data_IF_996820059155
#
_entry.id   IF_996820059155
#
_cell.length_a   1.000
_cell.length_b   1.000
_cell.length_c   1.000
_cell.angle_alpha   90.00
_cell.angle_beta   90.00
_cell.angle_gamma   90.00
#
_symmetry.space_group_name_H-M   'P 1'
#
loop_
_entity.id
_entity.type
_entity.pdbx_description
1 polymer ?
#
# COMPACT_ATOMS: atom_id res chain seq x y z
N UNK A 1 -18.56 21.19 4.41
CA UNK A 1 -19.54 20.54 3.36
C UNK A 1 -19.41 18.95 3.58
N UNK A 2 -20.84 18.48 4.19
CA UNK A 2 -20.75 17.35 4.37
C UNK A 2 -20.16 16.07 3.32
N UNK A 3 -19.56 15.10 3.40
CA UNK A 3 -19.24 14.55 2.15
C UNK A 3 -20.63 13.48 2.12
N UNK A 4 -21.09 12.88 0.58
CA UNK A 4 -21.87 12.12 0.63
C UNK A 4 -21.63 10.69 1.28
N UNK A 5 -22.68 10.03 1.66
CA UNK A 5 -23.21 8.68 1.83
C UNK A 5 -22.70 7.75 0.97
N UNK A 6 -22.15 6.46 1.38
CA UNK A 6 -22.65 5.32 0.06
C UNK A 6 -23.55 5.49 -0.44
N UNK A 7 -23.98 4.88 -1.64
CA UNK A 7 -25.35 3.78 -1.33
C UNK A 7 -25.01 2.55 -1.00
N UNK A 8 -24.53 2.49 0.17
CA UNK A 8 -23.88 0.83 0.32
C UNK A 8 -23.26 0.09 -0.64
N UNK A 9 -22.84 -1.02 -0.52
CA UNK A 9 -22.25 -1.80 -1.38
C UNK A 9 -20.76 -2.53 -0.56
N UNK A 10 -19.75 -2.54 -1.58
CA UNK A 10 -18.52 -2.99 -1.01
C UNK A 10 -17.87 -1.80 -1.51
N UNK A 11 -16.42 -1.70 -0.23
CA UNK A 11 -15.36 -0.93 -0.64
C UNK A 11 -14.61 -1.11 -1.89
N UNK A 12 -14.43 0.26 -2.52
CA UNK A 12 -13.48 0.36 -3.97
C UNK A 12 -11.66 0.33 -3.23
N UNK A 13 -11.46 -0.39 -4.53
CA UNK A 13 -9.92 -0.69 -3.99
C UNK A 13 -9.45 0.30 -5.25
N UNK A 14 -8.66 1.60 -5.19
CA UNK A 14 -8.06 2.50 -6.30
C UNK A 14 -7.53 1.78 -7.06
N UNK A 15 -6.92 1.86 -7.85
CA UNK A 15 -6.39 1.30 -9.04
C UNK A 15 -5.52 1.75 -9.64
N UNK A 16 -5.58 2.99 -10.14
CA UNK A 16 -5.14 4.21 -10.98
C UNK A 16 -3.42 4.28 -9.98
N UNK A 17 -3.15 3.99 -8.66
CA UNK A 17 -2.32 4.34 -7.66
C UNK A 17 -2.04 3.38 -7.09
N UNK A 18 -0.97 2.64 -6.41
CA UNK A 18 -0.51 1.84 -6.36
C UNK A 18 1.03 1.68 -5.33
N UNK A 19 1.67 0.85 -4.83
CA UNK A 19 3.09 1.09 -4.24
C UNK A 19 4.09 0.85 -5.26
N UNK A 20 5.46 0.64 -4.87
CA UNK A 20 6.43 1.23 -5.06
C UNK A 20 7.47 0.13 -4.57
N UNK A 21 8.44 0.17 -5.47
CA UNK A 21 10.27 -0.19 -4.91
C UNK A 21 10.49 1.50 -4.02
N UNK A 22 10.80 1.34 -2.96
CA UNK A 22 11.73 2.86 -2.41
C UNK A 22 13.19 2.30 -1.67
N UNK A 23 13.98 3.47 -1.93
CA UNK A 23 15.21 3.31 -1.24
C UNK A 23 16.00 4.31 -1.63
N UNK A 24 17.13 4.45 -2.52
CA UNK A 24 18.10 4.99 -3.37
C UNK A 24 16.72 6.24 -4.06
N UNK A 25 16.12 5.83 -4.14
CA UNK A 25 14.79 7.13 -4.80
C UNK A 25 13.65 7.08 -4.00
N UNK A 26 12.61 8.02 -4.34
CA UNK A 26 11.71 7.58 -4.01
C UNK A 26 10.32 6.60 -4.29
N UNK A 27 10.37 6.92 -5.74
CA UNK A 27 9.68 5.99 -6.46
C UNK A 27 10.69 4.87 -7.13
N UNK A 28 10.70 3.69 -7.30
CA UNK A 28 11.42 2.48 -7.85
C UNK A 28 10.37 1.38 -8.00
N UNK A 29 10.72 0.81 -9.31
CA UNK A 29 10.28 -0.05 -9.40
C UNK A 29 10.62 -1.38 -8.59
N UNK A 30 9.27 -2.48 -8.44
CA UNK A 30 7.98 -2.31 -8.76
C UNK A 30 7.25 -1.59 -8.72
N UNK A 31 6.20 -1.19 -9.64
CA UNK A 31 4.95 -1.04 -9.25
C UNK A 31 4.15 -1.95 -8.88
N UNK A 32 3.73 -1.65 -7.70
CA UNK A 32 2.48 -2.90 -6.74
C UNK A 32 1.13 -2.38 -6.95
N UNK A 33 0.54 -3.17 -7.02
CA UNK A 33 -0.99 -3.12 -7.54
C UNK A 33 -1.47 -3.61 -5.96
N UNK A 34 -1.87 -2.31 -5.84
CA UNK A 34 -3.37 -2.92 -4.08
C UNK A 34 -4.28 -3.84 -4.61
N UNK A 35 -4.27 -4.82 -5.45
CA UNK A 35 -5.38 -5.55 -6.16
C UNK A 35 -4.64 -6.40 -7.13
N UNK A 36 -5.55 -7.90 -6.82
CA UNK A 36 -4.93 -8.79 -7.74
C UNK A 36 -5.51 -8.94 -9.08
N UNK A 37 -4.50 -8.50 -9.94
CA UNK A 37 -5.03 -8.74 -11.64
C UNK A 37 -4.59 -9.60 -11.96
N UNK A 38 -5.80 -10.57 -12.25
CA UNK A 38 -5.65 -12.31 -12.68
C UNK A 38 -4.99 -12.32 -14.12
N UNK A 39 -4.69 -11.23 -14.75
CA UNK A 39 -4.42 -11.24 -16.54
C UNK A 39 -2.42 -11.54 -15.86
N UNK A 40 -1.85 -10.81 -14.65
CA UNK A 40 -0.71 -10.65 -14.54
C UNK A 40 0.22 -11.58 -14.17
N UNK A 41 -0.55 -12.78 -14.15
CA UNK A 41 0.52 -13.89 -13.56
C UNK A 41 0.77 -13.49 -12.03
N UNK A 42 1.64 -14.55 -11.42
CA UNK A 42 2.51 -14.32 -9.60
C UNK A 42 3.03 -13.17 -9.53
N UNK A 43 2.81 -12.13 -10.55
CA UNK A 43 3.95 -10.91 -9.90
C UNK A 43 5.51 -10.77 -9.53
N UNK A 44 6.28 -9.87 -9.88
CA UNK A 44 7.82 -10.18 -9.35
C UNK A 44 8.00 -11.23 -8.27
N UNK A 45 9.38 -12.24 -8.42
CA UNK A 45 9.95 -12.44 -7.61
C UNK A 45 10.71 -11.58 -6.46
N UNK A 46 9.74 -11.37 -5.06
CA UNK A 46 10.33 -11.37 -3.83
C UNK A 46 11.70 -11.71 -3.52
N UNK A 47 12.91 -10.88 -3.03
CA UNK A 47 14.53 -11.26 -2.59
C UNK A 47 14.64 -10.55 -1.77
N UNK A 48 15.80 -10.90 -0.95
CA UNK A 48 15.92 -9.92 -0.08
C UNK A 48 16.64 -8.70 -0.40
N UNK A 49 16.88 -8.29 0.07
CA UNK A 49 17.31 -6.68 -0.32
C UNK A 49 16.73 -5.60 -0.93
N UNK A 50 15.50 -6.55 -1.30
CA UNK A 50 14.16 -5.46 -1.97
C UNK A 50 13.62 -4.63 -0.66
N UNK A 51 13.02 -3.44 -0.67
CA UNK A 51 12.35 -2.44 0.19
C UNK A 51 11.56 -1.93 -0.61
N UNK A 52 10.05 -1.94 -0.05
CA UNK A 52 9.01 -1.66 -0.80
C UNK A 52 7.82 -1.30 0.36
N UNK A 53 7.02 0.39 -0.58
CA UNK A 53 5.77 1.17 -0.11
C UNK A 53 5.30 -0.02 -0.71
N UNK A 54 4.37 -0.31 0.55
CA UNK A 54 2.84 -1.09 0.69
C UNK A 54 1.76 0.12 1.10
N UNK A 55 1.00 0.07 -0.42
CA UNK A 55 -0.29 1.90 0.20
C UNK A 55 -1.58 1.21 -0.25
N UNK A 56 -2.18 0.72 0.52
CA UNK A 56 -3.40 0.14 0.30
C UNK A 56 -4.22 1.78 -0.09
N UNK A 57 -4.94 2.18 -0.69
CA UNK A 57 -6.20 3.54 -0.97
C UNK A 57 -7.56 2.75 -1.20
N UNK A 58 -8.43 2.82 -0.18
CA UNK A 58 -9.35 2.07 -0.01
C UNK A 58 -10.51 3.12 0.02
N UNK A 59 -11.72 3.15 -1.09
CA UNK A 59 -12.85 3.94 -1.02
C UNK A 59 -14.16 3.44 -0.45
N UNK A 60 -14.85 4.53 0.14
CA UNK A 60 -16.20 3.86 0.53
C UNK A 60 -17.58 3.88 -0.37
N UNK A 61 -17.31 4.04 -1.60
CA UNK A 61 -17.63 3.90 -3.06
C UNK A 61 -17.44 3.62 -3.95
N UNK A 62 -16.97 4.60 -4.92
CA UNK A 62 -16.57 4.02 -6.21
C UNK A 62 -14.46 3.80 -6.34
N UNK A 63 -14.23 2.89 -6.94
CA UNK A 63 -12.37 3.01 -6.90
C UNK A 63 -12.01 4.22 -7.45
N UNK A 64 -12.94 4.77 -9.01
CA UNK A 64 -12.60 5.92 -9.83
C UNK A 64 -12.04 7.22 -9.34
N UNK A 65 -10.91 7.66 -9.51
CA UNK A 65 -10.74 8.90 -9.25
C UNK A 65 -10.71 10.02 -10.68
N UNK A 66 -10.89 11.08 -9.89
CA UNK A 66 -10.17 12.33 -10.29
C UNK A 66 -8.71 13.06 -10.11
N UNK A 67 -8.41 13.39 -11.25
CA UNK A 67 -7.37 15.03 -10.60
C UNK A 67 -7.83 16.17 -10.79
N UNK A 68 -7.77 16.64 -9.90
CA UNK A 68 -8.36 18.44 -10.12
C UNK A 68 -7.38 19.01 -10.55
N UNK A 69 -7.45 20.16 -10.68
CA UNK A 69 -7.31 21.12 -11.40
C UNK A 69 -5.87 21.76 -11.15
N UNK A 70 -5.79 21.51 -9.95
CA UNK A 70 -4.13 21.86 -9.19
C UNK A 70 -2.87 20.43 -9.73
N UNK A 71 -3.57 19.92 -10.74
CA UNK A 71 -2.69 19.05 -11.14
C UNK A 71 -2.13 17.32 -10.06
N UNK A 72 -2.61 17.83 -8.99
CA UNK A 72 -2.09 16.91 -7.74
C UNK A 72 -3.14 16.10 -6.82
N UNK A 73 -4.30 16.90 -6.41
CA UNK A 73 -5.45 16.46 -5.45
C UNK A 73 -5.89 15.28 -6.12
N UNK A 74 -5.98 14.11 -5.72
CA UNK A 74 -6.89 12.68 -6.23
C UNK A 74 -8.35 13.26 -5.09
N UNK A 75 -9.65 12.84 -6.35
CA UNK A 75 -10.67 12.87 -5.23
C UNK A 75 -11.45 11.40 -5.82
N UNK A 76 -11.95 10.67 -5.36
CA UNK A 76 -13.28 9.97 -5.71
C UNK A 76 -14.07 10.48 -6.36
N UNK A 77 -14.50 10.07 -7.66
CA UNK A 77 -15.57 10.33 -8.80
C UNK A 77 -16.77 10.26 -8.15
N UNK A 78 -16.94 9.82 -7.06
CA UNK A 78 -18.84 10.05 -6.49
C UNK A 78 -18.49 10.78 -5.37
N UNK A 79 -17.41 11.64 -4.77
CA UNK A 79 -17.33 12.59 -3.28
C UNK A 79 -17.04 11.21 -2.74
N UNK A 80 -16.98 10.47 -2.25
CA UNK A 80 -17.11 9.19 -1.07
C UNK A 80 -15.56 9.51 -0.71
N UNK A 81 -15.84 8.96 1.44
CA UNK A 81 -14.73 9.19 1.68
C UNK A 81 -13.76 7.92 1.15
N UNK A 82 -12.62 8.66 1.30
CA UNK A 82 -11.50 7.37 0.97
C UNK A 82 -10.24 7.55 2.31
N UNK A 83 -9.27 6.20 2.46
CA UNK A 83 -8.57 6.12 3.32
C UNK A 83 -7.42 5.39 2.46
N UNK A 84 -6.21 6.29 3.28
CA UNK A 84 -4.78 5.81 2.76
C UNK A 84 -4.09 5.50 3.80
N UNK A 85 -3.58 3.71 3.72
CA UNK A 85 -2.27 3.94 5.06
C UNK A 85 -1.00 3.48 3.93
N UNK A 86 0.28 3.35 4.67
CA UNK A 86 1.39 3.01 3.92
C UNK A 86 2.64 2.64 5.07
N UNK A 87 3.46 1.02 4.80
CA UNK A 87 3.88 0.83 5.44
C UNK A 87 5.28 0.88 4.20
N UNK A 88 6.86 1.50 4.59
CA UNK A 88 7.66 0.83 3.80
C UNK A 88 8.74 -0.43 4.49
N UNK A 89 8.69 -1.74 3.85
CA UNK A 89 8.97 -2.80 4.16
C UNK A 89 10.03 -3.48 3.53
N UNK A 90 11.41 -3.60 4.24
CA UNK A 90 12.36 -4.29 4.14
C UNK A 90 12.18 -5.88 3.83
N UNK A 91 12.84 -6.61 2.73
CA UNK A 91 12.70 -7.69 2.64
C UNK A 91 14.31 -8.23 2.72
N UNK A 92 14.51 -9.07 4.02
CA UNK A 92 15.95 -9.72 4.44
C UNK A 92 15.95 -11.02 4.55
N UNK A 93 17.23 -11.68 4.65
CA UNK A 93 17.33 -12.98 4.47
C UNK A 93 16.63 -13.47 6.11
N UNK A 94 16.28 -12.65 6.85
CA UNK A 94 16.04 -13.24 8.82
C UNK A 94 14.37 -13.02 8.68
N UNK A 95 13.88 -12.47 7.72
CA UNK A 95 12.20 -12.39 7.53
C UNK A 95 11.95 -10.56 7.19
N UNK A 96 11.25 -10.27 6.71
CA UNK A 96 10.12 -8.76 6.67
C UNK A 96 10.68 -8.16 7.86
N UNK A 97 11.14 -6.47 7.82
CA UNK A 97 11.50 -5.89 8.88
C UNK A 97 10.18 -4.46 8.44
N UNK A 98 9.52 -4.58 9.10
CA UNK A 98 8.43 -2.94 8.25
C UNK A 98 8.76 -1.75 9.03
N UNK A 99 9.54 -0.98 8.36
CA UNK A 99 10.32 0.02 8.92
C UNK A 99 9.81 0.75 9.65
N UNK A 100 8.50 1.09 9.14
CA UNK A 100 7.85 2.51 9.42
C UNK A 100 7.04 2.22 10.84
N UNK A 101 7.17 0.96 11.35
CA UNK A 101 6.29 0.47 12.30
C UNK A 101 7.08 0.82 13.87
N UNK A 102 6.45 1.39 14.89
CA UNK A 102 7.43 1.49 16.09
C UNK A 102 8.08 0.06 16.92
N UNK A 103 7.63 -1.17 16.69
CA UNK A 103 8.31 -2.39 16.66
C UNK A 103 8.80 -2.84 15.75
N UNK A 104 9.09 -2.18 14.94
CA UNK A 104 9.50 -2.99 13.30
C UNK A 104 8.37 -4.25 12.43
N UNK A 105 7.03 -4.04 12.73
CA UNK A 105 6.00 -5.14 12.66
C UNK A 105 6.31 -6.14 13.38
N UNK A 106 7.29 -6.44 14.73
CA UNK A 106 7.10 -7.82 15.31
C UNK A 106 5.80 -8.86 15.53
N UNK A 107 4.98 -7.14 16.61
CA UNK A 107 3.90 -8.05 16.92
C UNK A 107 2.93 -8.50 16.17
N UNK A 108 2.59 -7.35 15.21
CA UNK A 108 1.52 -7.98 14.39
C UNK A 108 2.12 -9.10 12.92
N UNK A 109 3.36 -9.15 12.51
CA UNK A 109 3.74 -9.96 11.82
C UNK A 109 3.51 -11.69 12.49
N UNK A 110 4.30 -11.15 14.09
CA UNK A 110 3.98 -12.54 14.92
C UNK A 110 2.58 -13.43 14.74
N UNK A 111 1.09 -12.75 14.35
CA UNK A 111 -0.01 -13.16 14.42
C UNK A 111 -0.31 -13.53 13.49
N UNK A 112 0.38 -13.66 12.46
CA UNK A 112 0.22 -14.31 10.92
C UNK A 112 1.51 -15.44 11.24
N UNK A 113 2.06 -15.88 12.06
CA UNK A 113 3.48 -16.62 12.06
C UNK A 113 4.70 -16.17 11.63
N UNK A 114 4.84 -15.26 11.32
CA UNK A 114 5.63 -14.73 10.67
C UNK A 114 6.78 -14.05 11.30
N UNK A 115 7.84 -14.42 11.66
CA UNK A 115 9.29 -13.56 12.03
C UNK A 115 9.74 -12.38 11.63
N UNK A 116 9.90 -11.34 12.23
CA UNK A 116 10.15 -10.07 11.44
C UNK A 116 11.38 -10.17 11.99
N UNK A 117 12.22 -9.09 11.25
CA UNK A 117 13.91 -9.52 11.33
C UNK A 117 13.82 -8.69 12.35
N UNK A 118 15.26 -8.56 12.93
CA UNK A 118 15.99 -7.72 14.01
C UNK A 118 15.96 -6.70 13.61
N UNK A 119 15.94 -5.06 14.41
CA UNK A 119 16.05 -3.99 14.06
C UNK A 119 17.78 -3.72 13.66
N UNK A 120 18.18 -3.32 12.94
CA UNK A 120 19.73 -3.29 12.60
C UNK A 120 20.52 -2.33 13.38
N UNK A 121 19.76 -1.63 14.23
CA UNK A 121 20.21 -0.23 14.47
C UNK A 121 19.75 -0.39 15.86
N UNK A 122 19.32 -1.39 16.73
CA UNK A 122 19.10 -1.53 18.29
C UNK A 122 20.62 -2.39 18.40
#
# INVERSE_FOLDING_TARGET
>A
RRQPKPGGGKYGIIEDYGGHGIGTEMHMDPHLLNYVEKRRGKGPKLVPGFCLAIEPMVSLGTPKTEVLSDDWTVITLDGTWSSHWEHSVALTEAGPLVLTAPDGGRAKLAEYGITAAPDPLA
#
